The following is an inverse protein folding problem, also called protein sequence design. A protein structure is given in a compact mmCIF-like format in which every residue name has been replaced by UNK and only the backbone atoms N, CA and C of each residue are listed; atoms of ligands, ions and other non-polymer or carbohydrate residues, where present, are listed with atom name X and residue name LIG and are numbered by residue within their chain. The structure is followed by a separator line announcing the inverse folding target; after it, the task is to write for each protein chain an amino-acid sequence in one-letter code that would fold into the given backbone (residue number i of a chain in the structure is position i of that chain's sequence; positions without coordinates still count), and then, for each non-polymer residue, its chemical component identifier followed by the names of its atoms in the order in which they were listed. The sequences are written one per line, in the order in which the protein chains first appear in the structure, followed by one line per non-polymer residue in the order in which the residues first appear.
data_IF_368750595238
#
_entry.id   IF_368750595238
#
_cell.length_a   1.000
_cell.length_b   1.000
_cell.length_c   1.000
_cell.angle_alpha   90.00
_cell.angle_beta   90.00
_cell.angle_gamma   90.00
#
_symmetry.space_group_name_H-M   'P 1'
#
loop_
_entity.id
_entity.type
_entity.pdbx_description
1 polymer ?
#
# COMPACT_ATOMS: atom_id res chain seq x y z
N UNK A 1 -28.00 19.19 -19.82
CA UNK A 1 -26.73 19.38 -20.52
C UNK A 1 -25.88 17.75 -20.64
N UNK A 2 -25.36 17.46 -21.20
CA UNK A 2 -24.67 16.42 -21.51
C UNK A 2 -23.90 15.29 -19.97
N UNK A 3 -24.01 14.35 -19.78
CA UNK A 3 -23.87 13.90 -18.74
C UNK A 3 -22.04 14.11 -18.56
N UNK A 4 -21.84 14.60 -17.64
CA UNK A 4 -19.98 14.41 -17.39
C UNK A 4 -20.26 13.07 -16.89
N UNK A 5 -19.14 12.23 -17.24
CA UNK A 5 -18.59 11.14 -17.36
C UNK A 5 -18.43 11.04 -15.92
N UNK A 6 -19.09 10.02 -14.94
CA UNK A 6 -18.93 10.04 -13.56
C UNK A 6 -16.80 9.29 -13.58
N UNK A 7 -16.47 8.84 -14.36
CA UNK A 7 -15.33 8.26 -14.54
C UNK A 7 -14.07 8.41 -15.52
N UNK A 8 -13.05 9.09 -14.85
CA UNK A 8 -12.35 9.57 -15.47
C UNK A 8 -10.94 8.80 -15.47
N UNK A 9 -10.48 8.32 -16.67
CA UNK A 9 -9.51 7.37 -16.88
C UNK A 9 -8.17 8.72 -16.66
N UNK A 10 -6.72 7.72 -16.40
CA UNK A 10 -5.65 8.39 -15.96
C UNK A 10 -4.67 7.54 -17.16
N UNK A 11 -3.81 7.89 -17.71
CA UNK A 11 -2.39 7.15 -18.30
C UNK A 11 -1.40 8.07 -17.78
N UNK A 12 -0.70 7.47 -16.62
CA UNK A 12 0.19 8.54 -16.25
C UNK A 12 0.62 7.53 -14.65
N UNK A 13 2.05 7.69 -14.16
CA UNK A 13 2.53 7.01 -12.94
C UNK A 13 2.19 7.27 -11.77
N UNK A 14 1.53 5.87 -11.36
CA UNK A 14 0.08 6.28 -10.23
C UNK A 14 0.70 6.79 -8.92
N UNK A 15 2.23 6.97 -8.78
CA UNK A 15 2.99 7.62 -7.39
C UNK A 15 3.00 9.02 -7.57
N UNK A 16 3.21 9.41 -8.90
CA UNK A 16 3.36 10.70 -9.58
C UNK A 16 1.92 11.32 -8.88
N UNK A 17 0.19 10.41 -9.44
CA UNK A 17 -0.58 11.39 -9.48
C UNK A 17 -1.17 11.04 -8.10
N UNK A 18 -1.24 9.91 -7.32
CA UNK A 18 -1.49 9.83 -5.63
C UNK A 18 -0.52 10.96 -5.10
N UNK A 19 0.66 11.54 -5.52
CA UNK A 19 1.39 12.73 -4.73
C UNK A 19 0.82 14.02 -4.97
N UNK A 20 0.43 14.03 -6.25
CA UNK A 20 -0.47 15.54 -6.53
C UNK A 20 -2.09 15.70 -6.24
N UNK A 21 -2.57 14.65 -5.71
CA UNK A 21 -3.65 14.54 -5.35
C UNK A 21 -3.88 14.17 -3.85
N UNK A 22 -3.11 15.16 -2.88
CA UNK A 22 -3.17 14.85 -1.48
C UNK A 22 -4.87 14.91 -0.94
N UNK A 23 -5.07 13.87 0.01
CA UNK A 23 -6.50 13.88 0.64
C UNK A 23 -7.28 14.06 -0.37
N UNK A 24 -7.44 13.36 -1.85
CA UNK A 24 -8.24 13.18 -3.36
C UNK A 24 -9.14 12.49 -3.05
N UNK A 25 -9.42 11.30 -2.32
CA UNK A 25 -9.77 9.89 -2.41
C UNK A 25 -10.46 9.39 -1.21
N UNK A 26 -11.75 9.12 -0.96
CA UNK A 26 -12.04 8.30 0.13
C UNK A 26 -11.93 6.92 0.02
N UNK A 27 -11.93 6.76 -0.97
CA UNK A 27 -11.24 5.10 -1.52
C UNK A 27 -10.17 4.74 -2.35
N UNK A 28 -9.12 4.21 -1.82
CA UNK A 28 -8.32 4.05 -2.78
C UNK A 28 -8.08 2.51 -2.98
N UNK A 29 -7.70 2.01 -4.08
CA UNK A 29 -7.51 0.44 -4.19
C UNK A 29 -5.87 0.68 -5.28
N UNK A 30 -5.07 -0.21 -4.22
CA UNK A 30 -3.80 -0.58 -4.65
C UNK A 30 -3.57 -2.12 -4.77
N UNK A 31 -3.53 -2.16 -6.29
CA UNK A 31 -3.11 -3.80 -7.07
C UNK A 31 -2.20 -3.98 -7.94
N UNK A 32 -1.08 -3.78 -7.02
CA UNK A 32 0.71 -3.74 -8.13
C UNK A 32 0.94 -5.20 -8.20
N UNK A 33 1.69 -5.28 -9.36
CA UNK A 33 2.47 -6.49 -9.62
C UNK A 33 3.24 -6.61 -8.57
N UNK A 34 3.01 -7.99 -7.32
CA UNK A 34 4.90 -7.71 -6.53
C UNK A 34 4.27 -6.97 -5.39
N UNK A 35 4.99 -6.01 -5.17
CA UNK A 35 5.49 -5.36 -3.70
C UNK A 35 4.30 -4.14 -3.68
N UNK A 36 3.27 -3.74 -3.09
CA UNK A 36 2.61 -2.70 -2.66
C UNK A 36 3.87 -1.67 -2.07
N UNK A 37 5.10 -1.65 -1.53
CA UNK A 37 6.07 -1.03 -0.83
C UNK A 37 6.13 0.31 -1.56
N UNK A 38 6.12 0.18 -2.48
CA UNK A 38 6.95 1.13 -3.71
C UNK A 38 5.52 2.63 -3.99
N UNK A 39 4.65 2.20 -3.29
CA UNK A 39 3.18 3.09 -3.56
C UNK A 39 2.91 3.50 -2.09
N UNK A 40 3.16 2.86 -1.38
CA UNK A 40 2.51 3.16 0.11
C UNK A 40 2.60 4.14 0.61
N UNK A 41 3.56 5.17 0.35
CA UNK A 41 3.92 6.47 0.92
C UNK A 41 3.35 7.52 0.26
N UNK A 42 2.56 7.27 -1.24
CA UNK A 42 2.34 7.91 -1.61
C UNK A 42 0.20 7.43 -1.47
N UNK A 43 0.29 6.42 -1.57
CA UNK A 43 -1.13 6.53 -1.03
C UNK A 43 -1.87 6.75 0.40
N UNK A 44 -0.78 6.69 1.28
CA UNK A 44 -1.28 7.18 2.64
C UNK A 44 -1.35 8.66 2.41
N UNK A 45 -0.98 9.60 1.87
CA UNK A 45 -1.22 10.86 1.61
C UNK A 45 -2.13 11.38 0.23
N UNK A 46 -2.72 10.61 -0.68
CA UNK A 46 -3.92 10.82 -1.24
C UNK A 46 -5.12 10.31 -0.49
N UNK A 47 -5.21 9.32 0.26
CA UNK A 47 -6.27 8.76 0.67
C UNK A 47 -6.85 10.17 1.89
N UNK A 48 -8.21 10.02 1.76
CA UNK A 48 -8.43 11.40 2.88
C UNK A 48 -8.36 10.49 4.41
N UNK A 49 -8.95 11.95 5.40
CA UNK A 49 -9.41 11.32 6.61
C UNK A 49 -10.45 10.79 6.93
N UNK A 50 -10.21 9.14 7.29
CA UNK A 50 -11.41 8.49 7.65
C UNK A 50 -12.06 7.72 6.02
N UNK A 51 -10.76 7.57 5.74
CA UNK A 51 -11.28 7.27 3.98
C UNK A 51 -10.63 5.66 4.40
N UNK A 52 -10.84 5.12 3.10
CA UNK A 52 -10.42 3.74 2.97
C UNK A 52 -9.12 3.18 2.06
N UNK A 53 -8.17 2.63 2.32
CA UNK A 53 -7.18 1.83 1.83
C UNK A 53 -7.29 0.85 1.58
N UNK A 54 -7.36 0.17 0.79
CA UNK A 54 -7.18 -1.25 -0.18
C UNK A 54 -6.11 -2.27 -0.37
N UNK A 55 -5.14 -2.64 -0.08
CA UNK A 55 -3.92 -2.91 -0.47
C UNK A 55 -3.35 -4.56 -0.91
N UNK A 56 -3.14 -5.13 -2.07
CA UNK A 56 -2.87 -5.64 -2.57
C UNK A 56 -1.11 -6.32 -2.51
N UNK A 57 -0.74 -7.81 -1.87
CA UNK A 57 0.59 -7.51 -1.87
C UNK A 57 0.49 -9.40 -2.72
N UNK A 58 1.32 -9.39 -4.09
CA UNK A 58 1.32 -10.77 -4.44
C UNK A 58 2.67 -11.26 -4.60
N UNK A 59 3.95 -10.46 -4.00
CA UNK A 59 5.17 -10.98 -3.58
C UNK A 59 5.30 -11.86 -2.25
N UNK A 60 4.00 -12.85 -2.08
CA UNK A 60 4.21 -13.74 -0.72
C UNK A 60 5.54 -14.46 -0.82
N UNK A 61 6.52 -14.88 -1.93
CA UNK A 61 7.80 -15.31 -1.69
C UNK A 61 8.58 -14.38 -0.73
N UNK A 62 8.43 -13.39 -0.94
CA UNK A 62 9.33 -11.96 0.02
C UNK A 62 8.54 -12.02 1.53
N UNK A 63 7.37 -12.13 1.39
CA UNK A 63 6.75 -12.44 2.66
C UNK A 63 6.66 -13.43 3.74
N UNK A 64 6.69 -14.38 3.38
CA UNK A 64 6.60 -15.62 4.03
C UNK A 64 8.10 -16.17 4.39
N UNK A 65 9.28 -15.28 3.89
CA UNK A 65 10.74 -16.25 4.28
C UNK A 65 11.67 -16.19 3.42
N UNK A 66 11.43 -16.41 2.40
CA UNK A 66 12.10 -17.42 1.28
C UNK A 66 13.59 -16.46 1.06
N UNK A 67 13.16 -14.69 0.61
CA UNK A 67 14.25 -13.88 0.88
C UNK A 67 14.04 -12.88 1.86
N UNK A 68 14.93 -13.02 3.47
CA UNK A 68 14.69 -12.16 4.26
C UNK A 68 15.09 -10.63 3.92
N UNK A 69 16.48 -10.68 3.30
CA UNK A 69 16.74 -8.83 2.86
C UNK A 69 15.75 -8.34 2.39
N UNK A 70 15.44 -8.78 0.99
CA UNK A 70 14.54 -8.08 0.54
C UNK A 70 13.57 -7.71 0.97
N UNK A 71 12.76 -8.81 1.90
CA UNK A 71 11.52 -8.57 3.00
C UNK A 71 11.76 -7.33 3.56
N UNK A 72 12.95 -7.39 4.57
CA UNK A 72 13.54 -6.03 5.36
C UNK A 72 13.71 -4.91 4.49
N UNK A 73 14.36 -5.42 3.28
CA UNK A 73 14.60 -3.85 2.41
C UNK A 73 13.01 -3.25 2.16
N UNK A 74 11.65 -3.50 1.18
CA UNK A 74 10.58 -3.56 0.56
C UNK A 74 9.90 -3.23 2.19
N UNK A 75 9.57 -3.81 3.67
CA UNK A 75 8.74 -4.24 4.65
C UNK A 75 9.41 -3.72 5.48
N UNK A 76 10.71 -3.14 5.91
CA UNK A 76 11.04 -3.12 7.32
C UNK A 76 11.23 -3.91 8.14
N UNK A 77 10.64 -5.11 7.95
CA UNK A 77 10.55 -6.61 8.54
C UNK A 77 10.92 -8.00 8.08
N UNK A 78 11.50 -8.40 9.40
CA UNK A 78 12.17 -9.67 9.06
C UNK A 78 11.27 -11.00 9.33
N UNK A 79 10.85 -11.56 7.50
CA UNK A 79 9.79 -12.94 8.05
C UNK A 79 10.35 -13.68 8.53
N UNK A 80 9.49 -14.60 9.20
CA UNK A 80 9.10 -15.99 9.45
C UNK A 80 9.17 -16.86 9.12
N UNK A 81 9.82 -17.67 8.76
CA UNK A 81 9.42 -19.05 7.98
C UNK A 81 8.84 -19.95 8.55
N UNK A 82 7.40 -19.81 8.54
CA UNK A 82 6.82 -21.15 9.81
C UNK A 82 5.87 -21.23 8.53
N UNK A 83 4.32 -22.80 9.26
CA UNK A 83 3.33 -22.54 8.91
C UNK A 83 2.01 -21.60 9.06
N UNK A 84 2.41 -20.39 9.76
CA UNK A 84 1.77 -19.23 9.92
C UNK A 84 2.45 -18.39 8.90
N UNK A 85 2.94 -17.98 8.03
CA UNK A 85 3.63 -17.41 7.10
C UNK A 85 2.59 -16.72 6.07
N UNK A 86 1.78 -17.09 6.32
CA UNK A 86 0.56 -16.14 5.52
C UNK A 86 -0.12 -15.19 6.54
N UNK A 87 -0.38 -15.42 7.53
CA UNK A 87 -0.89 -14.71 8.55
C UNK A 87 0.63 -13.89 9.38
N UNK A 88 1.62 -14.30 9.25
CA UNK A 88 2.80 -13.21 9.79
C UNK A 88 3.26 -11.92 8.62
N UNK A 89 3.14 -12.70 7.28
CA UNK A 89 3.13 -11.70 5.98
C UNK A 89 1.93 -10.53 5.76
N UNK A 90 0.69 -10.86 6.74
CA UNK A 90 0.05 -10.17 6.71
C UNK A 90 0.03 -9.13 7.60
N UNK A 91 1.03 -9.64 9.42
CA UNK A 91 0.82 -8.39 9.77
C UNK A 91 2.30 -7.60 9.63
N UNK A 92 3.51 -8.29 8.81
CA UNK A 92 4.09 -7.52 7.97
C UNK A 92 3.94 -6.31 7.22
N UNK A 93 3.01 -6.59 6.18
CA UNK A 93 2.48 -5.54 5.07
C UNK A 93 1.42 -4.59 6.02
N UNK A 94 0.90 -4.88 7.38
CA UNK A 94 -0.13 -3.70 8.11
C UNK A 94 0.75 -3.02 8.86
N UNK A 95 1.95 -4.04 9.43
CA UNK A 95 2.76 -2.64 9.63
C UNK A 95 3.80 -1.93 9.26
N UNK A 96 4.01 -2.23 8.00
CA UNK A 96 4.62 -1.60 7.01
C UNK A 96 3.91 -0.30 6.56
N UNK A 97 2.48 -0.78 6.01
CA UNK A 97 1.20 0.39 5.79
C UNK A 97 1.63 1.28 7.29
N UNK A 98 1.24 1.05 8.41
CA UNK A 98 1.68 1.81 9.76
C UNK A 98 2.57 2.55 9.82
N UNK A 99 3.67 2.09 9.31
CA UNK A 99 4.88 2.80 9.05
C UNK A 99 5.33 4.01 8.00
N UNK A 100 4.54 3.69 7.61
CA UNK A 100 3.95 4.89 6.01
C UNK A 100 3.33 5.93 6.38
N UNK A 101 2.72 5.49 6.83
CA UNK A 101 0.96 6.52 7.99
C UNK A 101 1.81 7.37 8.59
N UNK A 102 2.57 6.86 9.72
CA UNK A 102 2.89 7.75 10.83
C UNK A 102 4.43 8.66 10.47
N UNK A 103 4.83 8.39 9.12
CA UNK A 103 5.34 9.59 8.52
C UNK A 103 4.33 11.38 8.07
N UNK A 104 3.44 10.76 8.07
CA UNK A 104 2.35 11.82 8.34
C UNK A 104 1.36 12.24 9.24
N UNK A 105 1.86 11.91 10.67
CA UNK A 105 0.86 11.81 11.46
C UNK A 105 -0.44 11.01 11.28
N UNK A 106 -0.72 9.80 10.56
CA UNK A 106 -1.87 9.62 10.26
C UNK A 106 -1.46 8.01 10.85
N UNK A 107 -2.67 7.43 10.94
CA UNK A 107 -2.27 5.71 11.34
C UNK A 107 -3.68 5.08 10.92
N UNK A 108 -3.70 3.47 10.65
CA UNK A 108 -4.35 2.67 10.45
C UNK A 108 -5.08 2.04 11.12
N UNK A 109 -6.53 1.76 11.44
CA UNK A 109 -7.50 0.66 12.44
C UNK A 109 -7.23 -0.26 12.25
#
# INVERSE_FOLDING_TARGET
GPPTANVVPMEADARVIMLQTEKAFDVVDLDPYGTPAMLLDSAVQCVDEGGVLIVTATDMAVLCGNNKEVCFHKYGSFPLRSKCCHESALRILLASIEQHANRYKRHIV
#
